data_IF_567506282528
#
_entry.id   IF_567506282528
#
_cell.length_a   1.000
_cell.length_b   1.000
_cell.length_c   1.000
_cell.angle_alpha   90.00
_cell.angle_beta   90.00
_cell.angle_gamma   90.00
#
_symmetry.space_group_name_H-M   'P 1'
#
loop_
_entity.id
_entity.type
_entity.pdbx_description
1 polymer ?
#
# COMPACT_ATOMS: atom_id res chain seq x y z
N UNK A 1 -11.18 -76.71 52.88
CA UNK A 1 -12.00 -75.72 52.24
C UNK A 1 -10.57 -74.90 52.19
N UNK A 2 -9.63 -74.76 51.66
CA UNK A 2 -8.48 -73.37 51.84
C UNK A 2 -7.81 -73.41 50.20
N UNK A 3 -7.89 -74.87 49.47
CA UNK A 3 -7.66 -74.95 48.25
C UNK A 3 -8.24 -74.23 47.20
N UNK A 4 -9.74 -73.70 47.02
CA UNK A 4 -10.46 -73.75 46.19
C UNK A 4 -10.82 -71.82 46.13
N UNK A 5 -10.75 -71.13 46.91
CA UNK A 5 -10.53 -69.91 47.30
C UNK A 5 -9.75 -69.20 46.42
N UNK A 6 -8.12 -69.74 47.00
CA UNK A 6 -6.52 -69.39 46.33
C UNK A 6 -6.90 -69.34 45.16
N UNK A 7 -7.23 -70.03 44.18
CA UNK A 7 -7.26 -70.28 42.57
C UNK A 7 -8.36 -69.03 41.98
N UNK A 8 -9.52 -68.58 43.44
CA UNK A 8 -10.70 -68.01 42.29
C UNK A 8 -10.00 -66.53 42.38
N UNK A 9 -9.51 -66.08 44.09
CA UNK A 9 -8.99 -64.93 44.00
C UNK A 9 -8.13 -64.55 42.98
N UNK A 10 -6.79 -65.58 42.61
CA UNK A 10 -5.60 -65.19 41.47
C UNK A 10 -6.83 -65.10 40.13
N UNK A 11 -7.29 -65.88 40.09
CA UNK A 11 -8.25 -65.85 38.71
C UNK A 11 -8.82 -64.50 38.68
N UNK A 12 -9.38 -64.23 39.66
CA UNK A 12 -9.80 -62.33 39.74
C UNK A 12 -8.74 -61.12 39.75
N UNK A 13 -7.28 -61.69 40.19
CA UNK A 13 -6.27 -60.76 40.17
C UNK A 13 -5.70 -60.46 38.53
N UNK A 14 -5.68 -61.82 38.03
CA UNK A 14 -4.95 -62.12 36.51
C UNK A 14 -6.16 -61.19 35.59
N UNK A 15 -7.04 -61.32 36.11
CA UNK A 15 -8.58 -60.41 34.87
C UNK A 15 -8.21 -59.23 35.07
N UNK A 16 -8.43 -58.71 36.50
CA UNK A 16 -8.43 -57.05 36.65
C UNK A 16 -6.92 -56.85 36.09
N UNK A 17 -5.64 -57.57 36.01
CA UNK A 17 -4.32 -57.36 35.60
C UNK A 17 -4.41 -56.73 33.68
N UNK A 18 -5.12 -58.05 33.55
CA UNK A 18 -5.27 -57.73 31.57
C UNK A 18 -6.00 -56.82 31.45
N UNK A 19 -7.44 -56.58 32.06
CA UNK A 19 -7.99 -55.34 32.30
C UNK A 19 -7.13 -53.96 32.02
N UNK A 20 -6.45 -54.32 33.03
CA UNK A 20 -5.95 -53.16 32.96
C UNK A 20 -5.10 -52.55 32.10
N UNK A 21 -4.04 -53.37 31.68
CA UNK A 21 -3.07 -53.94 30.79
C UNK A 21 -3.98 -53.23 29.35
N UNK A 22 -4.94 -53.90 28.96
CA UNK A 22 -5.88 -53.38 27.98
C UNK A 22 -6.28 -52.23 27.97
N UNK A 23 -6.83 -51.72 28.95
CA UNK A 23 -6.94 -50.35 28.85
C UNK A 23 -5.63 -49.40 28.71
N UNK A 24 -4.68 -49.16 29.49
CA UNK A 24 -3.21 -48.59 28.77
C UNK A 24 -2.92 -48.73 27.92
N UNK A 25 -3.10 -50.09 26.81
CA UNK A 25 -2.72 -49.85 25.48
C UNK A 25 -3.70 -49.61 24.83
N UNK A 26 -5.18 -49.29 24.83
CA UNK A 26 -6.07 -48.80 24.53
C UNK A 26 -5.96 -46.85 24.34
N UNK A 27 -5.04 -46.37 25.65
CA UNK A 27 -5.29 -44.95 25.67
C UNK A 27 -3.92 -45.00 25.00
N UNK A 28 -2.75 -45.79 25.16
CA UNK A 28 -1.37 -45.51 24.34
C UNK A 28 -1.90 -45.31 22.43
N UNK A 29 -2.80 -46.24 22.30
CA UNK A 29 -2.83 -45.97 20.87
C UNK A 29 -4.13 -45.08 20.35
N UNK A 30 -4.41 -44.50 21.07
CA UNK A 30 -5.78 -43.24 21.29
C UNK A 30 -4.46 -41.98 20.95
N UNK A 31 -3.50 -42.28 22.19
CA UNK A 31 -2.43 -41.32 22.23
C UNK A 31 -1.63 -40.94 20.79
N UNK A 32 -1.34 -42.06 20.28
CA UNK A 32 -0.53 -42.29 19.01
C UNK A 32 -1.25 -41.40 17.89
N UNK A 33 -2.44 -42.00 17.87
CA UNK A 33 -3.88 -41.45 16.95
C UNK A 33 -4.05 -39.71 16.90
N UNK A 34 -4.11 -39.65 18.67
CA UNK A 34 -3.98 -37.88 18.74
C UNK A 34 -2.98 -37.26 18.15
N UNK A 35 -1.79 -37.92 17.90
CA UNK A 35 -0.26 -37.44 17.65
C UNK A 35 -0.31 -37.32 16.28
N UNK A 36 -0.94 -38.17 15.74
CA UNK A 36 -0.68 -38.22 13.80
C UNK A 36 -1.66 -37.52 13.25
N UNK A 37 -3.30 -37.00 14.10
CA UNK A 37 -3.88 -36.06 13.41
C UNK A 37 -3.03 -34.35 13.52
N UNK A 38 -2.71 -34.56 14.81
CA UNK A 38 -1.98 -33.26 15.15
C UNK A 38 -0.73 -32.98 14.31
N UNK A 39 -0.08 -33.65 13.79
CA UNK A 39 1.00 -33.75 12.69
C UNK A 39 0.62 -33.49 11.50
N UNK A 40 -0.62 -34.06 11.09
CA UNK A 40 -1.39 -33.82 9.92
C UNK A 40 -2.00 -32.16 9.44
N UNK A 41 -2.59 -31.72 10.70
CA UNK A 41 -2.84 -30.29 10.94
C UNK A 41 -1.75 -29.27 10.70
N UNK A 42 -0.16 -29.70 11.74
CA UNK A 42 0.53 -29.07 11.27
C UNK A 42 1.25 -29.08 10.21
N UNK A 43 1.04 -30.42 9.28
CA UNK A 43 1.88 -30.51 7.88
C UNK A 43 0.76 -29.39 6.84
N UNK A 44 -0.36 -29.79 6.93
CA UNK A 44 -1.04 -28.55 5.99
C UNK A 44 -1.03 -27.37 6.50
N UNK A 45 -0.87 -26.84 7.95
CA UNK A 45 -0.61 -25.38 7.97
C UNK A 45 0.50 -25.10 7.56
N UNK A 46 1.51 -26.06 7.87
CA UNK A 46 2.89 -25.67 7.28
C UNK A 46 3.18 -25.34 5.47
N UNK A 47 2.45 -26.39 5.07
CA UNK A 47 1.90 -26.52 3.59
C UNK A 47 1.52 -25.32 2.96
N UNK A 48 0.45 -25.22 3.58
CA UNK A 48 -0.56 -23.40 3.18
C UNK A 48 0.35 -22.70 3.47
N UNK A 49 0.98 -22.38 4.49
CA UNK A 49 2.01 -21.11 5.00
C UNK A 49 3.17 -20.86 3.86
N UNK A 50 4.04 -22.00 3.62
CA UNK A 50 4.79 -22.35 2.26
C UNK A 50 4.47 -21.95 1.40
N UNK A 51 3.33 -22.13 0.67
CA UNK A 51 2.55 -21.69 -0.52
C UNK A 51 2.12 -20.20 -0.84
N UNK A 52 1.89 -19.82 0.45
CA UNK A 52 1.18 -18.49 0.66
C UNK A 52 2.34 -17.35 0.36
N UNK A 53 3.46 -17.91 1.20
CA UNK A 53 5.03 -17.24 1.11
C UNK A 53 5.17 -17.60 -0.23
N UNK A 54 5.56 -18.69 -0.58
CA UNK A 54 6.04 -18.78 -2.15
C UNK A 54 5.65 -17.63 -2.88
N UNK A 55 4.05 -18.04 -3.23
CA UNK A 55 3.58 -16.78 -3.71
C UNK A 55 3.95 -15.69 -3.59
N UNK A 56 4.08 -14.98 -2.47
CA UNK A 56 4.20 -13.68 -2.25
C UNK A 56 5.96 -13.46 -3.27
N UNK A 57 6.87 -14.64 -2.64
CA UNK A 57 7.86 -14.12 -3.07
C UNK A 57 7.75 -14.08 -4.90
N UNK A 58 7.05 -15.15 -5.44
CA UNK A 58 7.22 -14.59 -6.95
C UNK A 58 6.47 -13.55 -7.07
N UNK A 59 5.81 -12.91 -6.50
CA UNK A 59 5.06 -11.89 -7.01
C UNK A 59 5.88 -10.63 -6.63
N UNK A 60 7.02 -10.40 -5.48
CA UNK A 60 7.97 -9.89 -5.19
C UNK A 60 8.95 -9.57 -6.76
N UNK A 61 9.59 -11.00 -6.82
CA UNK A 61 10.30 -11.33 -7.93
C UNK A 61 9.73 -10.40 -9.38
N UNK A 62 8.04 -10.90 -9.24
CA UNK A 62 7.64 -10.47 -10.70
C UNK A 62 7.52 -8.89 -10.62
N UNK A 63 7.27 -7.91 -9.74
CA UNK A 63 7.31 -6.99 -9.35
C UNK A 63 8.62 -6.01 -9.11
N UNK A 64 9.96 -6.79 -8.96
CA UNK A 64 11.50 -5.87 -8.77
C UNK A 64 11.74 -6.52 -9.96
N UNK A 65 11.92 -7.30 -10.51
CA UNK A 65 13.04 -8.14 -11.45
C UNK A 65 12.15 -8.14 -12.90
N UNK A 66 10.51 -8.78 -13.30
CA UNK A 66 10.16 -8.56 -14.59
C UNK A 66 9.49 -6.94 -14.60
N UNK A 67 9.34 -6.10 -13.64
CA UNK A 67 8.76 -5.34 -13.96
C UNK A 67 9.88 -4.30 -14.77
N UNK A 68 11.59 -4.40 -14.24
CA UNK A 68 12.57 -3.67 -15.09
C UNK A 68 12.88 -4.30 -15.92
N UNK A 69 12.20 -5.62 -16.77
CA UNK A 69 12.68 -5.78 -17.97
C UNK A 69 11.26 -5.37 -19.26
N UNK A 70 9.96 -5.44 -18.56
CA UNK A 70 9.00 -5.03 -19.35
C UNK A 70 8.96 -3.48 -19.21
N UNK A 71 9.19 -3.01 -20.27
CA UNK A 71 8.59 -1.58 -20.57
C UNK A 71 7.31 -1.50 -20.87
N UNK A 72 6.99 -0.87 -20.31
CA UNK A 72 5.34 -0.52 -20.31
C UNK A 72 5.06 1.08 -20.98
N UNK A 73 5.05 0.99 -22.66
CA UNK A 73 4.83 2.58 -22.60
C UNK A 73 3.95 3.29 -22.15
N UNK A 74 3.62 4.08 -21.40
CA UNK A 74 3.04 5.06 -20.21
C UNK A 74 2.39 6.36 -21.45
N UNK A 75 3.55 6.63 -22.36
CA UNK A 75 2.74 7.60 -23.78
C UNK A 75 1.50 7.26 -24.00
N UNK A 76 1.25 5.68 -24.28
CA UNK A 76 -0.28 5.35 -24.01
C UNK A 76 -1.25 5.89 -23.52
N UNK A 77 -1.39 6.66 -22.54
CA UNK A 77 -1.99 7.41 -21.51
C UNK A 77 -2.17 8.96 -21.74
N UNK A 78 -1.41 9.11 -22.37
CA UNK A 78 -0.78 10.79 -22.75
C UNK A 78 -0.11 11.46 -22.77
N UNK A 79 0.67 12.30 -23.08
CA UNK A 79 1.94 12.91 -23.15
C UNK A 79 2.67 13.40 -22.84
N UNK A 80 1.46 13.94 -20.67
CA UNK A 80 1.91 15.00 -19.91
C UNK A 80 1.95 14.18 -18.69
N UNK A 81 2.94 14.10 -18.33
CA UNK A 81 2.34 13.38 -16.47
C UNK A 81 2.37 14.80 -15.74
N UNK A 82 1.62 15.15 -14.45
CA UNK A 82 2.07 15.94 -13.78
C UNK A 82 1.75 15.55 -12.65
N UNK A 83 3.07 16.15 -11.89
CA UNK A 83 3.48 15.63 -10.44
C UNK A 83 3.58 16.38 -9.12
N UNK A 84 2.67 15.96 -8.08
CA UNK A 84 2.78 16.84 -6.88
C UNK A 84 3.94 17.02 -6.27
N UNK A 85 4.56 17.82 -5.25
CA UNK A 85 5.49 17.21 -4.42
C UNK A 85 7.12 16.50 -5.35
N UNK A 86 6.98 17.18 -6.85
CA UNK A 86 8.07 16.32 -7.82
C UNK A 86 9.27 17.09 -7.58
N UNK A 87 9.68 17.65 -6.55
CA UNK A 87 11.17 18.08 -6.40
C UNK A 87 12.17 17.67 -5.54
N UNK A 88 11.21 16.46 -4.86
CA UNK A 88 12.48 15.93 -3.66
C UNK A 88 11.53 14.56 -3.81
N UNK A 89 12.41 13.68 -2.92
CA UNK A 89 12.03 12.07 -2.82
C UNK A 89 11.12 11.57 -3.37
N UNK A 90 10.39 10.31 -3.19
CA UNK A 90 9.14 10.02 -4.27
C UNK A 90 8.88 10.86 -5.05
N UNK A 91 8.15 11.89 -5.14
CA UNK A 91 8.16 12.63 -6.04
C UNK A 91 9.05 12.81 -7.16
N UNK A 92 10.35 13.29 -6.65
CA UNK A 92 11.39 13.50 -7.68
C UNK A 92 11.84 12.11 -8.85
N UNK A 93 11.33 10.91 -7.84
CA UNK A 93 11.89 9.83 -8.43
C UNK A 93 10.55 9.27 -9.06
N UNK A 94 9.59 9.72 -8.99
CA UNK A 94 8.31 9.49 -10.09
C UNK A 94 8.97 10.06 -11.22
N UNK A 95 8.51 11.65 -11.56
CA UNK A 95 9.87 12.39 -12.21
C UNK A 95 10.45 12.10 -12.74
N UNK A 96 11.34 11.49 -12.32
CA UNK A 96 12.79 10.91 -13.41
C UNK A 96 12.14 9.68 -14.44
N UNK A 97 11.58 8.88 -13.21
CA UNK A 97 11.38 7.26 -13.65
C UNK A 97 10.33 7.48 -15.10
N UNK A 98 8.76 8.45 -14.96
CA UNK A 98 8.37 8.87 -16.14
C UNK A 98 9.02 10.07 -17.33
N UNK A 99 10.05 10.67 -16.75
CA UNK A 99 10.78 11.43 -18.17
C UNK A 99 11.67 10.22 -18.81
N UNK A 100 12.00 9.38 -17.98
CA UNK A 100 12.80 8.89 -18.65
C UNK A 100 12.14 7.70 -19.82
N UNK A 101 10.99 7.44 -19.22
CA UNK A 101 9.81 6.60 -20.23
C UNK A 101 9.41 7.56 -21.70
N UNK A 102 9.55 8.71 -21.70
CA UNK A 102 8.86 9.93 -22.94
C UNK A 102 8.23 10.72 -22.27
N UNK A 103 7.42 10.64 -21.21
CA UNK A 103 6.45 11.79 -20.76
C UNK A 103 7.11 12.97 -20.63
N UNK A 104 6.49 14.16 -21.30
CA UNK A 104 7.00 15.25 -20.95
C UNK A 104 6.20 15.62 -19.14
N UNK A 105 6.65 16.46 -18.72
CA UNK A 105 6.45 16.51 -16.88
C UNK A 105 6.63 17.83 -16.44
N UNK A 106 5.29 18.09 -15.66
CA UNK A 106 4.81 19.24 -14.83
C UNK A 106 4.90 19.11 -13.53
N UNK A 107 5.81 19.60 -12.98
CA UNK A 107 6.20 19.78 -11.77
C UNK A 107 5.99 20.84 -10.43
N UNK A 108 4.78 20.44 -9.57
CA UNK A 108 4.01 21.57 -9.08
C UNK A 108 4.73 21.34 -7.69
N UNK A 109 5.46 22.31 -6.76
CA UNK A 109 5.83 22.54 -5.78
C UNK A 109 5.94 24.03 -5.30
N UNK A 110 6.19 24.07 -3.97
CA UNK A 110 6.36 25.42 -3.25
C UNK A 110 7.69 26.35 -3.17
N UNK A 111 8.93 25.42 -3.87
CA UNK A 111 10.21 25.75 -3.93
C UNK A 111 10.44 26.40 -5.24
N UNK A 112 10.78 27.62 -6.03
CA UNK A 112 10.69 27.52 -7.23
C UNK A 112 12.56 26.90 -7.64
N UNK A 113 13.23 26.83 -6.63
CA UNK A 113 15.08 27.11 -7.09
C UNK A 113 14.60 25.43 -7.45
N UNK A 114 13.94 24.94 -5.93
CA UNK A 114 13.96 23.38 -6.66
C UNK A 114 13.26 22.63 -7.74
N UNK A 115 12.26 23.53 -8.10
CA UNK A 115 11.29 23.36 -8.97
C UNK A 115 12.37 23.70 -10.16
N UNK A 116 13.26 24.24 -10.62
CA UNK A 116 13.75 24.97 -11.65
C UNK A 116 15.33 23.96 -11.89
N UNK A 117 15.73 23.60 -10.70
CA UNK A 117 16.73 22.52 -10.75
C UNK A 117 16.55 20.95 -10.98
N UNK A 118 15.01 20.80 -10.39
CA UNK A 118 14.53 19.54 -11.01
C UNK A 118 14.50 19.07 -12.75
N UNK A 119 13.75 20.35 -13.13
CA UNK A 119 13.42 20.80 -14.64
C UNK A 119 14.29 20.41 -15.48
N UNK A 120 15.27 21.33 -14.69
CA UNK A 120 16.73 21.65 -15.64
C UNK A 120 17.57 19.72 -15.55
N UNK A 121 17.26 19.18 -14.69
CA UNK A 121 17.46 17.38 -14.85
C UNK A 121 17.21 16.68 -15.48
N UNK A 122 15.65 16.91 -15.60
CA UNK A 122 14.99 16.12 -16.52
C UNK A 122 15.07 16.35 -17.95
N UNK A 123 15.13 17.43 -18.32
CA UNK A 123 15.26 18.07 -19.57
C UNK A 123 16.40 17.46 -20.48
N UNK A 124 17.64 17.99 -19.46
CA UNK A 124 19.16 17.73 -19.55
C UNK A 124 19.24 15.69 -20.08
N UNK A 125 18.93 15.31 -18.99
CA UNK A 125 18.80 13.44 -18.85
C UNK A 125 18.23 13.18 -20.07
N UNK A 126 16.76 13.33 -20.62
CA UNK A 126 15.84 12.39 -20.57
C UNK A 126 15.66 13.23 -21.85
N UNK A 127 16.07 14.35 -22.36
CA UNK A 127 15.77 14.99 -23.78
C UNK A 127 14.16 15.01 -23.75
N UNK A 128 13.10 15.28 -22.44
CA UNK A 128 11.77 15.52 -22.56
C UNK A 128 11.63 17.14 -22.20
N UNK A 129 9.99 17.58 -22.38
CA UNK A 129 9.82 19.08 -21.88
C UNK A 129 9.47 18.93 -20.37
N UNK A 130 9.62 19.87 -19.64
CA UNK A 130 9.07 20.17 -18.13
C UNK A 130 8.54 21.63 -18.25
N UNK A 131 7.64 21.63 -17.81
CA UNK A 131 7.03 22.61 -17.12
C UNK A 131 6.49 22.83 -15.66
N UNK A 132 7.06 23.99 -15.13
CA UNK A 132 6.88 24.29 -13.18
C UNK A 132 5.67 25.13 -13.19
N UNK A 133 4.90 24.73 -12.16
CA UNK A 133 3.92 25.50 -11.61
C UNK A 133 4.29 25.64 -9.72
N UNK A 134 4.96 27.07 -9.57
CA UNK A 134 4.52 26.98 -8.57
C UNK A 134 3.50 27.55 -7.43
N UNK A 135 3.33 26.70 -6.66
CA UNK A 135 2.18 26.71 -5.81
C UNK A 135 2.61 25.90 -4.47
N UNK A 136 2.26 26.37 -3.30
CA UNK A 136 2.25 26.06 -1.90
C UNK A 136 0.57 25.29 -1.21
N UNK A 137 0.11 24.09 -1.90
CA UNK A 137 -1.19 23.25 -1.68
C UNK A 137 -1.54 23.01 -0.38
N UNK A 138 -0.96 23.76 0.41
CA UNK A 138 -1.18 24.11 1.83
C UNK A 138 -2.30 25.29 1.81
N UNK A 139 -2.19 25.70 0.97
CA UNK A 139 -2.95 27.29 0.74
C UNK A 139 -4.55 27.25 0.67
N UNK A 140 -4.40 26.40 0.70
CA UNK A 140 -6.17 25.49 0.61
C UNK A 140 -7.09 25.73 -0.56
N UNK A 141 -7.94 25.94 -0.77
CA UNK A 141 -8.87 26.07 -2.56
C UNK A 141 -8.59 27.17 -3.51
N UNK A 142 -8.05 28.13 -3.20
CA UNK A 142 -8.24 29.56 -3.90
C UNK A 142 -6.98 29.42 -5.28
N UNK A 143 -5.78 28.21 -4.85
CA UNK A 143 -4.52 28.16 -6.01
C UNK A 143 -5.32 27.28 -7.29
N UNK A 144 -6.14 26.20 -6.73
CA UNK A 144 -6.56 25.72 -7.80
C UNK A 144 -7.09 26.03 -9.12
N UNK A 145 -8.00 27.20 -9.20
CA UNK A 145 -8.16 27.64 -10.89
C UNK A 145 -6.65 28.57 -11.05
N UNK A 146 -5.74 28.83 -10.63
CA UNK A 146 -4.16 29.00 -11.39
C UNK A 146 -4.02 27.97 -11.84
N UNK A 147 -3.40 26.89 -11.12
CA UNK A 147 -2.88 25.28 -11.45
C UNK A 147 -3.71 25.23 -12.79
N UNK A 148 -5.38 24.65 -12.96
CA UNK A 148 -6.07 24.61 -14.03
C UNK A 148 -5.76 24.90 -15.25
N UNK A 149 -5.58 26.06 -15.26
CA UNK A 149 -5.34 27.35 -16.16
C UNK A 149 -3.80 27.07 -17.02
N UNK A 150 -3.28 26.79 -15.77
CA UNK A 150 -1.93 26.22 -16.46
C UNK A 150 -1.70 24.71 -17.22
N UNK A 151 -2.91 24.17 -17.11
CA UNK A 151 -2.92 22.75 -17.46
C UNK A 151 -3.78 22.88 -18.76
N UNK A 152 -4.10 23.81 -18.76
CA UNK A 152 -5.15 23.80 -19.74
C UNK A 152 -4.37 23.81 -21.37
N UNK A 153 -4.93 22.63 -22.25
CA UNK A 153 -4.20 22.19 -23.45
C UNK A 153 -3.29 21.43 -23.55
N UNK A 154 -2.85 20.88 -22.48
CA UNK A 154 -2.02 20.01 -21.94
C UNK A 154 -2.91 18.35 -22.26
N UNK A 155 -2.56 17.07 -22.60
CA UNK A 155 -3.24 16.12 -22.63
C UNK A 155 -2.40 15.35 -21.66
N UNK A 156 -3.19 15.57 -20.42
CA UNK A 156 -2.34 15.05 -19.52
C UNK A 156 -2.64 13.17 -19.02
N UNK A 157 -1.64 12.74 -19.37
CA UNK A 157 -1.99 10.94 -19.29
C UNK A 157 -2.26 10.42 -17.84
N UNK A 158 -1.08 11.33 -16.92
CA UNK A 158 -0.55 10.73 -15.47
C UNK A 158 -0.51 11.62 -14.82
N UNK A 159 -1.59 11.66 -13.48
CA UNK A 159 -1.25 12.58 -12.48
C UNK A 159 -0.47 11.65 -11.73
N UNK A 160 0.14 12.25 -10.58
CA UNK A 160 1.05 11.39 -9.61
C UNK A 160 0.94 12.24 -8.18
N UNK A 161 -0.19 12.16 -7.86
CA UNK A 161 -0.84 12.91 -6.19
C UNK A 161 0.09 12.54 -4.91
N UNK A 162 1.69 13.31 -5.20
CA UNK A 162 2.78 12.89 -4.09
C UNK A 162 2.44 13.70 -3.03
N UNK A 163 2.59 14.83 -3.23
CA UNK A 163 2.86 15.99 -1.96
C UNK A 163 1.77 15.98 -1.14
N UNK A 164 2.89 15.91 0.23
CA UNK A 164 2.52 15.50 1.75
C UNK A 164 3.07 15.78 2.51
N UNK A 165 2.45 15.84 3.87
CA UNK A 165 3.13 16.44 5.12
C UNK A 165 2.51 15.29 6.45
N UNK A 166 3.92 15.20 7.50
CA UNK A 166 3.61 15.09 8.70
C UNK A 166 3.35 15.85 9.66
N UNK A 167 2.92 15.63 10.58
CA UNK A 167 3.35 16.33 11.81
C UNK A 167 4.96 15.99 11.92
N UNK A 168 5.44 17.19 12.91
CA UNK A 168 6.75 17.54 13.22
C UNK A 168 7.11 16.49 13.97
N UNK A 169 6.31 16.04 15.15
CA UNK A 169 6.54 14.66 16.21
C UNK A 169 4.97 14.39 16.65
N UNK A 170 4.90 13.36 17.08
CA UNK A 170 3.94 12.57 17.61
C UNK A 170 3.38 12.92 18.98
N UNK A 171 2.22 14.05 18.43
CA UNK A 171 1.81 14.71 19.71
C UNK A 171 0.01 14.46 19.56
N UNK A 172 -0.41 14.41 21.02
CA UNK A 172 -1.80 14.47 21.36
C UNK A 172 -2.54 15.39 19.96
N UNK A 173 -4.18 14.95 19.86
CA UNK A 173 -4.59 15.95 19.16
C UNK A 173 -4.49 17.51 19.56
N UNK A 174 -5.00 17.25 20.96
CA UNK A 174 -5.27 18.53 21.13
C UNK A 174 -4.14 19.79 21.42
N UNK A 175 -2.84 19.23 21.34
CA UNK A 175 -1.58 19.57 21.49
C UNK A 175 -1.32 20.11 19.66
N UNK A 176 -1.44 19.77 18.62
CA UNK A 176 -1.34 19.94 17.33
C UNK A 176 -1.80 21.59 17.22
N UNK A 177 -1.33 22.50 16.95
CA UNK A 177 -1.67 23.88 16.70
C UNK A 177 -2.47 23.46 15.31
N UNK A 178 -3.72 24.45 15.50
CA UNK A 178 -5.39 24.33 14.76
C UNK A 178 -4.45 24.50 12.86
N UNK A 179 -3.40 25.62 13.04
CA UNK A 179 -2.78 26.12 11.79
C UNK A 179 -2.08 24.60 11.05
N UNK A 180 -1.64 23.97 11.77
CA UNK A 180 -1.10 22.29 11.47
C UNK A 180 -1.58 21.69 10.62
N UNK A 181 -2.97 21.46 11.46
CA UNK A 181 -4.45 20.38 11.07
C UNK A 181 -4.87 20.81 9.90
N UNK A 182 -5.05 22.17 9.70
CA UNK A 182 -5.20 22.75 8.52
C UNK A 182 -4.48 22.63 7.19
N UNK A 183 -2.99 23.05 7.33
CA UNK A 183 -2.30 22.46 6.39
C UNK A 183 -2.12 21.09 6.21
N UNK A 184 -2.02 20.36 7.28
CA UNK A 184 -2.42 18.54 6.65
C UNK A 184 -3.74 18.27 5.98
N UNK A 185 -4.98 19.06 6.43
CA UNK A 185 -5.72 18.94 5.86
C UNK A 185 -5.53 19.26 4.16
N UNK A 186 -5.26 20.30 3.93
CA UNK A 186 -5.46 20.81 2.56
C UNK A 186 -4.20 20.05 1.71
N UNK A 187 -2.84 19.98 2.27
CA UNK A 187 -2.17 19.14 1.46
C UNK A 187 -2.15 17.60 1.31
N UNK A 188 -2.60 16.76 2.03
CA UNK A 188 -2.71 15.69 2.27
C UNK A 188 -4.47 14.87 1.75
N UNK A 189 -5.13 15.87 1.77
CA UNK A 189 -6.40 15.38 1.22
C UNK A 189 -6.94 16.49 0.09
N UNK A 190 -7.00 17.62 0.24
CA UNK A 190 -7.73 18.91 -0.69
C UNK A 190 -6.94 18.57 -1.94
N UNK A 191 -5.74 18.45 -1.68
CA UNK A 191 -5.09 18.71 -3.04
C UNK A 191 -4.90 17.45 -4.00
N UNK A 192 -5.30 16.26 -3.09
CA UNK A 192 -5.54 15.52 -3.68
C UNK A 192 -6.75 15.33 -4.43
N UNK A 193 -8.03 15.60 -4.35
CA UNK A 193 -8.91 15.54 -4.59
C UNK A 193 -9.55 17.17 -5.77
N UNK A 194 -8.86 18.05 -5.30
CA UNK A 194 -8.58 19.03 -6.45
C UNK A 194 -7.88 18.91 -7.50
N UNK A 195 -6.92 18.53 -7.29
CA UNK A 195 -5.49 17.62 -8.67
C UNK A 195 -6.55 16.85 -9.40
N UNK A 196 -7.07 15.93 -8.89
CA UNK A 196 -8.05 14.65 -9.30
C UNK A 196 -9.23 15.21 -10.32
N UNK A 197 -9.76 16.34 -9.21
CA UNK A 197 -10.70 16.50 -10.30
C UNK A 197 -10.72 17.92 -11.47
N UNK A 198 -9.07 18.09 -11.57
CA UNK A 198 -9.15 19.35 -12.50
C UNK A 198 -9.17 18.25 -13.57
N UNK A 199 -8.02 17.09 -13.14
CA UNK A 199 -7.85 16.29 -14.74
C UNK A 199 -8.18 15.37 -14.86
N UNK A 200 -8.97 14.70 -14.54
CA UNK A 200 -10.01 13.40 -14.32
C UNK A 200 -11.11 13.67 -15.58
N UNK A 201 -11.85 14.86 -15.76
CA UNK A 201 -12.66 14.89 -16.84
C UNK A 201 -11.98 14.64 -18.46
N UNK A 202 -11.01 15.36 -18.78
CA UNK A 202 -10.19 15.19 -19.64
C UNK A 202 -10.04 13.52 -20.35
N UNK A 203 -8.97 12.69 -18.94
CA UNK A 203 -8.60 11.43 -19.19
C UNK A 203 -10.07 10.82 -19.10
N UNK A 204 -11.54 10.63 -18.76
CA UNK A 204 -12.59 9.64 -18.78
C UNK A 204 -13.22 10.26 -20.25
N UNK A 205 -12.99 11.70 -20.95
CA UNK A 205 -13.43 11.71 -22.42
C UNK A 205 -12.48 10.75 -23.30
N UNK A 206 -11.42 10.51 -23.14
CA UNK A 206 -10.18 9.82 -24.08
C UNK A 206 -10.27 8.43 -23.27
N UNK A 207 -10.80 7.94 -22.98
CA UNK A 207 -11.38 6.86 -21.70
C UNK A 207 -9.39 6.01 -21.80
N UNK A 208 -8.96 6.97 -21.22
CA UNK A 208 -7.20 6.71 -21.14
C UNK A 208 -6.52 7.83 -20.16
N UNK A 209 -6.34 7.26 -18.77
CA UNK A 209 -5.63 7.90 -17.78
C UNK A 209 -4.91 7.33 -16.60
N UNK A 210 -4.28 7.37 -16.23
CA UNK A 210 -3.84 6.90 -14.86
C UNK A 210 -3.78 7.72 -13.48
N UNK A 211 -3.91 7.59 -12.45
CA UNK A 211 -3.83 8.49 -11.29
C UNK A 211 -3.47 7.73 -10.01
N UNK A 212 -1.99 8.46 -9.84
CA UNK A 212 -1.76 7.97 -8.33
C UNK A 212 -1.75 8.35 -7.34
N UNK A 213 -2.30 7.83 -6.56
CA UNK A 213 -2.76 8.75 -4.91
C UNK A 213 -1.34 8.39 -4.10
N UNK A 214 -0.66 9.21 -3.62
CA UNK A 214 0.52 8.44 -2.62
C UNK A 214 -0.19 8.53 -0.99
N UNK A 215 -0.47 7.39 -0.63
CA UNK A 215 -0.82 7.18 0.39
C UNK A 215 0.32 6.12 1.37
N UNK A 216 -0.43 6.17 3.20
CA UNK A 216 0.82 5.24 3.40
C UNK A 216 0.59 4.29 4.55
N UNK A 217 0.98 3.33 4.96
CA UNK A 217 1.03 2.05 5.82
C UNK A 217 -0.21 2.46 6.81
N UNK A 218 0.06 3.83 7.44
CA UNK A 218 -1.04 4.29 8.87
C UNK A 218 -2.53 4.58 7.82
N UNK A 219 -2.59 3.97 6.55
CA UNK A 219 -3.78 4.33 6.14
C UNK A 219 -4.61 2.43 6.54
N UNK A 220 -3.93 1.55 6.33
CA UNK A 220 -4.47 0.08 7.20
C UNK A 220 -3.67 0.69 8.81
N UNK A 221 -3.20 0.58 9.42
CA UNK A 221 -3.09 0.43 11.00
C UNK A 221 -2.74 2.42 11.29
N UNK A 222 -3.60 2.85 11.67
CA UNK A 222 -3.86 3.98 11.79
C UNK A 222 -2.24 4.41 13.12
N UNK A 223 -1.30 5.28 13.05
CA UNK A 223 -0.98 5.50 14.08
C UNK A 223 -1.01 6.47 14.70
N UNK A 224 -0.91 6.02 16.35
CA UNK A 224 -1.46 6.68 17.61
C UNK A 224 -0.78 8.40 17.62
N UNK A 225 -1.20 9.15 17.81
CA UNK A 225 -0.31 10.25 18.34
C UNK A 225 -0.68 11.25 16.61
N UNK A 226 -1.03 10.69 15.62
CA UNK A 226 -0.62 11.10 14.07
C UNK A 226 -2.59 11.19 13.34
N UNK A 227 -3.42 11.19 14.05
CA UNK A 227 -4.69 10.99 13.51
C UNK A 227 -4.66 12.03 12.62
N UNK A 228 -4.86 13.04 11.90
CA UNK A 228 -4.80 13.60 11.25
C UNK A 228 -4.10 12.88 10.00
N UNK A 229 -3.24 13.04 10.20
CA UNK A 229 -2.28 12.55 9.13
C UNK A 229 -2.38 10.86 8.66
N UNK A 230 -3.03 10.20 10.06
CA UNK A 230 -3.65 8.54 9.33
C UNK A 230 -4.80 8.62 8.57
N UNK A 231 -5.57 9.70 9.27
CA UNK A 231 -7.01 9.64 8.36
C UNK A 231 -7.10 10.05 7.05
N UNK A 232 -6.22 11.50 6.31
CA UNK A 232 -6.23 11.51 5.51
C UNK A 232 -5.10 11.06 4.44
N UNK A 233 -4.54 9.86 4.87
CA UNK A 233 -3.95 8.28 4.11
C UNK A 233 -5.09 7.82 3.89
N UNK A 234 -6.54 7.29 4.92
CA UNK A 234 -7.30 7.06 4.42
C UNK A 234 -8.30 7.23 3.12
N UNK A 235 -8.20 8.43 3.48
CA UNK A 235 -8.64 9.37 2.25
C UNK A 235 -8.50 9.07 0.60
N UNK A 236 -7.11 8.86 0.87
CA UNK A 236 -6.48 9.00 -0.78
C UNK A 236 -6.38 7.44 -0.88
N UNK A 237 -7.09 6.42 0.21
CA UNK A 237 -6.93 5.32 -0.64
C UNK A 237 -8.48 5.25 -1.14
N UNK A 238 -9.90 5.88 -0.49
CA UNK A 238 -10.99 5.72 -1.08
C UNK A 238 -11.00 6.57 -2.51
N UNK A 239 -10.43 7.56 -2.56
CA UNK A 239 -10.59 8.91 -3.47
C UNK A 239 -10.05 7.72 -4.68
N UNK A 240 -8.79 7.15 -5.00
CA UNK A 240 -8.55 6.56 -5.73
C UNK A 240 -9.26 5.14 -6.11
N UNK A 241 -10.00 4.10 -5.14
CA UNK A 241 -11.58 3.57 -5.82
C UNK A 241 -12.27 4.30 -6.44
N UNK A 242 -12.70 5.35 -5.96
CA UNK A 242 -13.67 6.29 -6.98
C UNK A 242 -13.10 6.63 -8.11
N UNK A 243 -12.06 6.98 -8.12
CA UNK A 243 -11.86 7.52 -9.75
C UNK A 243 -11.16 6.07 -10.52
N UNK A 244 -11.18 5.52 -10.29
CA UNK A 244 -11.32 3.99 -10.94
C UNK A 244 -12.38 3.65 -11.14
N UNK A 245 -13.20 3.71 -10.25
CA UNK A 245 -14.77 3.29 -11.43
C UNK A 245 -15.17 4.74 -12.44
N UNK A 246 -14.48 5.63 -12.59
CA UNK A 246 -14.87 6.28 -13.63
C UNK A 246 -13.83 6.39 -15.06
N UNK A 247 -13.17 5.45 -14.71
CA UNK A 247 -12.38 4.83 -16.11
C UNK A 247 -12.98 3.49 -16.52
N UNK A 248 -13.41 2.90 -15.57
CA UNK A 248 -13.87 1.93 -16.65
C UNK A 248 -15.38 2.15 -17.29
#
# INVERSE_FOLDING_TARGET
>A
MSSASTTYYDRLKMAAVDQGLFLLQDVIVRFKRMESILAFVGLFYAGKTAAAVSVRVIEGVRVFVLSQLRWHDFTRYGQWAVVTGGTDGIGKQYARQLAKRGLNIILISRDMEKLRATAQELEFDFRVRTQIIQADLSEGRHIYPEIAKQLEGKEIGILINNAGVMYDSPSLFLNVPEKKLIESVNINMMAVMMMTYIVLPQMVERKKGLIVNMSSISSFYPLPLMAVYSASKVCNVVVSISDQMCLL
#
